data_IF_768057844907
#
_entry.id   IF_768057844907
#
_cell.length_a   1.000
_cell.length_b   1.000
_cell.length_c   1.000
_cell.angle_alpha   90.00
_cell.angle_beta   90.00
_cell.angle_gamma   90.00
#
_symmetry.space_group_name_H-M   'P 1'
#
loop_
_entity.id
_entity.type
_entity.pdbx_description
1 polymer ?
#
# COMPACT_ATOMS: atom_id res chain seq x y z
N UNK A 1 68.38 31.12 12.56
CA UNK A 1 68.51 29.92 12.36
C UNK A 1 66.52 29.64 12.08
N UNK A 2 66.40 30.18 10.81
CA UNK A 2 66.63 29.01 9.32
C UNK A 2 66.26 27.63 9.68
N UNK A 3 65.63 26.46 9.28
CA UNK A 3 64.68 26.85 8.07
C UNK A 3 63.73 25.18 8.13
N UNK A 4 62.96 25.14 6.84
CA UNK A 4 62.40 25.32 5.61
C UNK A 4 61.74 23.77 5.26
N UNK A 5 60.87 24.22 4.34
CA UNK A 5 60.45 23.26 3.76
C UNK A 5 59.58 22.06 4.02
N UNK A 6 58.54 21.91 3.18
CA UNK A 6 57.67 22.05 1.38
C UNK A 6 56.22 21.91 1.75
N UNK A 7 55.52 22.49 0.89
CA UNK A 7 55.41 22.21 -0.32
C UNK A 7 53.49 21.86 -0.83
N UNK A 8 53.10 22.53 -1.35
CA UNK A 8 52.01 22.20 -2.36
C UNK A 8 50.80 21.53 -2.53
N UNK A 9 49.63 22.17 -1.99
CA UNK A 9 48.66 22.07 -2.87
C UNK A 9 47.61 23.07 -2.60
N UNK A 10 47.52 24.05 -3.36
CA UNK A 10 46.27 25.32 -3.32
C UNK A 10 45.25 24.77 -4.17
N UNK A 11 44.19 24.19 -3.62
CA UNK A 11 42.73 24.13 -4.49
C UNK A 11 42.68 25.32 -5.28
N UNK A 12 42.38 25.10 -6.59
CA UNK A 12 42.12 26.16 -7.53
C UNK A 12 40.40 26.37 -7.12
N UNK A 13 40.15 27.61 -7.14
CA UNK A 13 38.52 28.09 -7.34
C UNK A 13 37.90 27.70 -8.52
N UNK A 14 37.33 26.83 -8.66
CA UNK A 14 36.39 26.97 -9.57
C UNK A 14 35.68 27.92 -10.43
N UNK A 15 36.26 28.73 -11.30
CA UNK A 15 35.81 29.87 -11.39
C UNK A 15 34.51 29.50 -12.34
N UNK A 16 33.55 30.44 -11.50
CA UNK A 16 31.93 30.30 -12.06
C UNK A 16 32.18 31.59 -13.46
N UNK A 17 31.57 30.99 -14.24
CA UNK A 17 31.13 31.33 -15.78
C UNK A 17 29.75 31.06 -15.46
N UNK A 18 29.38 32.17 -15.24
CA UNK A 18 27.61 32.39 -15.56
C UNK A 18 27.31 32.01 -16.54
N UNK A 19 26.25 31.05 -16.75
CA UNK A 19 25.64 30.72 -17.92
C UNK A 19 23.73 30.82 -17.10
N UNK A 20 23.06 31.55 -17.58
CA UNK A 20 22.05 31.38 -17.33
C UNK A 20 20.87 30.14 -17.60
N UNK A 21 20.24 30.35 -16.10
CA UNK A 21 18.90 29.98 -15.97
C UNK A 21 18.89 27.71 -15.84
N UNK A 22 19.13 27.64 -14.42
CA UNK A 22 18.72 26.25 -14.20
C UNK A 22 17.24 25.65 -14.52
N UNK A 23 16.89 25.82 -15.98
CA UNK A 23 16.35 24.44 -16.33
C UNK A 23 17.00 23.64 -15.90
N UNK A 24 16.12 22.61 -15.10
CA UNK A 24 16.26 21.05 -15.13
C UNK A 24 16.22 20.87 -16.25
N UNK A 25 17.77 20.16 -17.12
CA UNK A 25 18.23 19.99 -18.23
C UNK A 25 17.73 18.40 -18.23
N UNK A 26 16.85 17.71 -18.66
CA UNK A 26 16.29 16.07 -18.89
C UNK A 26 17.97 15.84 -19.32
N UNK A 27 19.04 15.15 -19.31
CA UNK A 27 20.17 14.38 -19.60
C UNK A 27 19.11 13.74 -20.78
N UNK A 28 19.65 13.90 -22.13
CA UNK A 28 18.88 12.96 -23.08
C UNK A 28 20.12 11.90 -23.69
N UNK A 29 19.39 11.13 -23.84
CA UNK A 29 20.10 10.24 -24.59
C UNK A 29 21.27 10.14 -25.63
N UNK A 30 22.21 9.37 -25.88
CA UNK A 30 23.16 9.55 -26.81
C UNK A 30 22.45 8.99 -28.08
N UNK A 31 22.01 9.52 -29.63
CA UNK A 31 22.06 9.50 -30.99
C UNK A 31 20.51 9.54 -30.70
N UNK A 32 19.30 10.31 -29.94
CA UNK A 32 18.27 10.70 -30.13
C UNK A 32 17.76 11.08 -28.95
N UNK A 33 16.46 10.89 -28.48
CA UNK A 33 15.71 11.67 -27.50
C UNK A 33 15.03 10.89 -26.57
N UNK A 34 14.82 11.56 -25.52
CA UNK A 34 13.83 10.67 -24.34
C UNK A 34 12.47 10.33 -25.24
N UNK A 35 12.22 11.01 -25.67
CA UNK A 35 10.46 10.62 -26.37
C UNK A 35 11.01 9.69 -27.47
N UNK A 36 11.96 8.88 -28.40
CA UNK A 36 11.97 8.35 -28.87
C UNK A 36 12.27 7.30 -27.92
N UNK A 37 12.96 7.08 -27.15
CA UNK A 37 13.18 5.65 -25.98
C UNK A 37 11.74 5.80 -25.39
N UNK A 38 10.99 6.59 -25.18
CA UNK A 38 9.54 6.24 -24.79
C UNK A 38 8.42 5.83 -25.97
N UNK A 39 8.66 6.07 -27.04
CA UNK A 39 7.71 5.73 -27.97
C UNK A 39 8.08 4.08 -28.29
N UNK A 40 9.27 3.99 -28.33
CA UNK A 40 9.95 2.68 -28.89
C UNK A 40 9.64 1.89 -27.76
N UNK A 41 9.88 2.09 -26.51
CA UNK A 41 10.16 1.32 -25.17
C UNK A 41 8.24 0.75 -24.99
N UNK A 42 7.43 2.08 -25.45
CA UNK A 42 5.84 1.82 -24.99
C UNK A 42 5.34 0.56 -25.74
N UNK A 43 5.89 0.23 -27.58
CA UNK A 43 5.84 -0.51 -28.44
C UNK A 43 5.96 -2.27 -27.94
N UNK A 44 7.71 -2.05 -27.18
CA UNK A 44 8.06 -3.38 -26.76
C UNK A 44 7.04 -3.36 -25.16
N UNK A 45 6.46 -3.03 -24.58
CA UNK A 45 5.33 -3.33 -23.46
C UNK A 45 4.04 -3.45 -23.63
N UNK A 46 3.57 -2.92 -24.95
CA UNK A 46 2.47 -3.34 -25.40
C UNK A 46 2.69 -4.99 -25.65
N UNK A 47 3.98 -5.27 -27.06
CA UNK A 47 4.01 -6.49 -27.06
C UNK A 47 4.49 -7.24 -25.90
N UNK A 48 4.53 -7.29 -24.85
CA UNK A 48 4.76 -7.89 -23.67
C UNK A 48 3.60 -8.02 -23.25
N UNK A 49 2.71 -7.08 -23.03
CA UNK A 49 1.50 -7.44 -22.38
C UNK A 49 0.65 -8.52 -23.06
N UNK A 50 0.84 -8.30 -24.22
CA UNK A 50 0.09 -9.06 -25.65
C UNK A 50 0.82 -10.86 -25.60
N UNK A 51 1.79 -10.81 -25.02
CA UNK A 51 2.64 -12.13 -25.45
C UNK A 51 2.48 -12.94 -24.30
N UNK A 52 2.37 -12.07 -23.12
CA UNK A 52 2.63 -12.64 -21.73
C UNK A 52 1.82 -13.78 -21.16
N UNK A 53 0.73 -13.56 -21.98
CA UNK A 53 -0.71 -14.72 -21.98
C UNK A 53 -0.09 -16.27 -22.28
N UNK A 54 0.94 -16.22 -23.45
CA UNK A 54 1.10 -17.47 -24.06
C UNK A 54 1.92 -18.49 -23.47
N UNK A 55 1.44 -19.59 -23.22
CA UNK A 55 1.71 -20.84 -22.18
C UNK A 55 3.45 -21.36 -23.38
N UNK A 56 3.62 -21.36 -24.27
CA UNK A 56 4.85 -21.14 -24.93
C UNK A 56 6.12 -20.98 -24.22
N UNK A 57 6.31 -19.78 -23.46
CA UNK A 57 7.11 -19.13 -22.89
C UNK A 57 7.51 -19.67 -21.08
N UNK A 58 8.84 -20.04 -20.85
CA UNK A 58 8.50 -20.10 -19.31
C UNK A 58 8.00 -19.43 -18.13
N UNK A 59 7.29 -19.28 -17.20
CA UNK A 59 6.59 -18.52 -15.90
C UNK A 59 8.14 -17.71 -15.63
N UNK A 60 9.96 -18.35 -15.73
CA UNK A 60 10.64 -17.61 -15.43
C UNK A 60 11.79 -18.12 -16.15
N UNK A 61 13.00 -16.81 -16.31
CA UNK A 61 14.29 -17.84 -16.76
C UNK A 61 14.77 -17.22 -15.68
N UNK A 62 15.02 -18.30 -14.61
CA UNK A 62 15.94 -17.65 -13.26
C UNK A 62 17.20 -17.49 -13.39
N UNK A 63 17.70 -16.58 -12.85
CA UNK A 63 19.06 -16.51 -13.36
C UNK A 63 19.55 -15.69 -11.56
N UNK A 64 20.90 -16.06 -10.88
CA UNK A 64 21.47 -15.63 -10.07
C UNK A 64 21.52 -13.90 -10.69
N UNK A 65 21.84 -13.17 -9.09
CA UNK A 65 22.36 -11.58 -9.10
C UNK A 65 23.39 -11.24 -10.09
N UNK A 66 24.09 -12.67 -10.03
CA UNK A 66 25.80 -12.40 -10.69
C UNK A 66 25.86 -12.21 -12.33
N UNK A 67 24.74 -12.91 -12.73
CA UNK A 67 23.94 -13.48 -14.28
C UNK A 67 22.93 -12.17 -14.69
N UNK A 68 21.82 -11.64 -13.90
CA UNK A 68 21.49 -10.57 -13.81
C UNK A 68 21.87 -9.43 -13.95
N UNK A 69 23.45 -8.99 -13.05
CA UNK A 69 24.22 -7.72 -13.49
C UNK A 69 25.03 -7.88 -14.98
N UNK A 70 25.84 -9.24 -14.84
CA UNK A 70 26.31 -9.44 -16.78
C UNK A 70 25.41 -9.18 -17.83
N UNK A 71 24.16 -9.43 -17.52
CA UNK A 71 23.21 -9.10 -18.64
C UNK A 71 22.62 -7.71 -19.16
N UNK A 72 22.66 -7.46 -17.69
CA UNK A 72 22.66 -5.93 -17.87
C UNK A 72 23.84 -5.08 -18.61
N UNK A 73 24.94 -5.18 -17.77
CA UNK A 73 26.26 -4.90 -18.70
C UNK A 73 26.82 -5.68 -20.31
N UNK A 74 25.91 -6.29 -20.43
CA UNK A 74 25.82 -6.56 -22.10
C UNK A 74 24.69 -5.82 -22.88
N UNK A 75 24.05 -5.43 -22.06
CA UNK A 75 22.60 -3.97 -22.82
C UNK A 75 23.92 -2.51 -22.76
N UNK A 76 25.00 -2.29 -22.64
CA UNK A 76 25.42 -1.00 -22.55
C UNK A 76 24.64 -0.25 -21.06
N UNK A 77 23.86 -0.53 -20.12
CA UNK A 77 23.49 -0.25 -19.06
C UNK A 77 23.44 -1.11 -18.05
N UNK A 78 24.64 -0.97 -17.35
CA UNK A 78 24.93 -1.94 -15.95
C UNK A 78 24.37 -1.28 -15.70
N UNK A 79 24.09 -2.04 -14.07
CA UNK A 79 23.04 -1.85 -12.85
C UNK A 79 23.76 -1.53 -12.09
N UNK A 80 25.49 -1.16 -11.90
CA UNK A 80 26.10 -0.77 -10.76
C UNK A 80 25.99 0.52 -11.27
N UNK A 81 26.01 1.85 -10.01
CA UNK A 81 26.17 2.95 -9.90
C UNK A 81 27.16 3.62 -9.21
N UNK A 82 28.15 3.75 -9.83
CA UNK A 82 29.32 4.42 -9.53
C UNK A 82 29.48 6.31 -9.79
N UNK A 83 28.65 6.70 -10.85
CA UNK A 83 28.86 8.18 -10.86
C UNK A 83 29.60 8.95 -11.99
N UNK A 84 29.97 7.35 -12.79
CA UNK A 84 31.08 8.06 -13.87
C UNK A 84 30.80 7.20 -14.65
N UNK A 85 29.47 6.57 -15.04
CA UNK A 85 28.59 6.19 -16.12
C UNK A 85 28.69 7.09 -17.19
N UNK A 86 29.18 6.63 -18.78
CA UNK A 86 28.42 7.83 -19.77
C UNK A 86 26.95 7.71 -19.80
N UNK A 87 26.52 8.50 -20.54
CA UNK A 87 25.65 9.24 -21.21
C UNK A 87 24.60 7.64 -21.73
N UNK A 88 23.84 6.73 -21.43
CA UNK A 88 23.33 5.81 -22.83
C UNK A 88 23.06 6.02 -24.12
N UNK A 89 22.56 5.75 -24.91
CA UNK A 89 21.98 5.68 -26.19
C UNK A 89 20.79 5.24 -26.34
N UNK A 90 19.96 5.99 -27.21
CA UNK A 90 18.71 4.89 -27.24
C UNK A 90 18.50 3.67 -27.28
N UNK A 91 19.84 3.02 -28.21
CA UNK A 91 19.61 1.73 -28.64
C UNK A 91 20.19 1.02 -26.96
N UNK A 92 20.75 0.93 -26.11
CA UNK A 92 21.39 0.49 -24.99
C UNK A 92 20.14 0.55 -23.53
N UNK A 93 19.23 1.76 -23.93
CA UNK A 93 18.14 1.82 -22.80
C UNK A 93 17.31 0.74 -23.39
N UNK A 94 17.06 0.82 -24.79
CA UNK A 94 15.66 -0.31 -25.47
C UNK A 94 16.19 -1.37 -25.30
N UNK A 95 17.85 -1.72 -25.12
CA UNK A 95 17.92 -3.37 -24.82
C UNK A 95 18.54 -3.05 -23.18
N UNK A 96 18.56 -2.52 -22.53
CA UNK A 96 17.93 -2.75 -21.35
C UNK A 96 16.45 -3.00 -20.79
N UNK A 97 15.65 -2.39 -21.38
CA UNK A 97 14.14 -2.39 -21.30
C UNK A 97 13.78 -4.06 -21.86
N UNK A 98 14.53 -4.35 -23.19
CA UNK A 98 14.16 -6.00 -23.14
C UNK A 98 14.61 -6.72 -22.04
N UNK A 99 16.01 -6.50 -21.63
CA UNK A 99 16.53 -7.28 -20.36
C UNK A 99 15.95 -7.52 -19.33
N UNK A 100 15.06 -6.31 -19.14
CA UNK A 100 14.04 -6.22 -17.79
C UNK A 100 13.04 -7.64 -18.06
N UNK A 101 12.18 -7.22 -19.23
CA UNK A 101 11.25 -7.73 -19.60
C UNK A 101 11.36 -9.21 -20.05
N UNK A 102 12.49 -10.28 -20.35
CA UNK A 102 12.94 -11.49 -20.42
C UNK A 102 13.06 -12.10 -19.01
N UNK A 103 14.06 -11.29 -18.37
CA UNK A 103 14.09 -11.81 -16.90
C UNK A 103 13.50 -11.27 -16.18
N UNK A 104 12.26 -10.99 -16.16
CA UNK A 104 11.42 -11.26 -15.02
C UNK A 104 10.62 -11.88 -15.22
N UNK A 105 9.80 -12.31 -13.61
CA UNK A 105 9.02 -13.10 -14.05
C UNK A 105 7.30 -12.85 -14.58
N UNK A 106 6.94 -13.57 -15.57
CA UNK A 106 5.98 -13.55 -15.97
C UNK A 106 4.75 -14.07 -15.50
N UNK A 107 4.60 -12.68 -14.63
CA UNK A 107 3.27 -12.94 -13.61
C UNK A 107 1.14 -13.20 -14.17
N UNK A 108 1.79 -13.32 -15.67
CA UNK A 108 0.35 -13.55 -16.52
C UNK A 108 0.51 -14.79 -17.17
N UNK A 109 1.62 -15.86 -16.96
CA UNK A 109 1.38 -17.22 -17.19
C UNK A 109 0.39 -17.58 -16.47
N UNK A 110 -0.13 -18.83 -17.11
CA UNK A 110 -1.59 -19.43 -16.44
C UNK A 110 -1.14 -20.78 -15.46
N UNK A 111 0.40 -20.29 -15.68
CA UNK A 111 0.64 -21.62 -14.59
C UNK A 111 1.52 -21.17 -13.16
N UNK A 112 1.65 -19.33 -12.97
CA UNK A 112 1.73 -18.54 -12.13
C UNK A 112 0.88 -18.54 -10.73
N UNK A 113 1.09 -19.75 -10.08
CA UNK A 113 0.80 -19.71 -8.82
C UNK A 113 1.00 -19.22 -7.65
N UNK A 114 2.60 -18.35 -7.53
CA UNK A 114 2.96 -18.27 -6.66
C UNK A 114 3.03 -17.42 -5.46
N UNK A 115 1.62 -15.93 -5.84
CA UNK A 115 1.36 -14.93 -5.10
C UNK A 115 -0.04 -15.06 -5.30
N UNK A 116 -0.82 -13.87 -4.30
CA UNK A 116 -2.10 -13.79 -4.47
C UNK A 116 -2.64 -12.93 -5.36
N UNK A 117 -1.43 -13.05 -6.11
CA UNK A 117 -1.66 -11.72 -7.40
C UNK A 117 -1.50 -12.75 -9.04
N UNK A 118 -1.81 -11.61 -9.72
CA UNK A 118 -1.44 -12.62 -11.36
C UNK A 118 -1.44 -11.53 -11.87
N UNK A 119 -1.85 -11.49 -13.40
CA UNK A 119 -1.78 -10.88 -14.66
C UNK A 119 -2.48 -9.39 -14.44
N UNK A 120 -1.99 -8.06 -14.20
CA UNK A 120 -2.74 -7.18 -14.18
C UNK A 120 -3.61 -6.61 -15.72
N UNK A 121 -4.98 -6.74 -14.79
CA UNK A 121 -5.80 -6.42 -16.06
C UNK A 121 -5.13 -5.29 -17.31
N UNK A 122 -5.36 -5.29 -18.53
CA UNK A 122 -5.14 -4.03 -19.40
C UNK A 122 -5.24 -3.07 -19.39
N UNK A 123 -6.80 -2.31 -18.42
CA UNK A 123 -7.36 -1.45 -18.11
C UNK A 123 -6.61 -0.95 -17.17
N UNK A 124 -6.20 -1.88 -16.06
CA UNK A 124 -5.22 -1.21 -14.66
C UNK A 124 -4.38 -1.17 -15.64
N UNK A 125 -3.39 -1.37 -16.51
CA UNK A 125 -2.04 -1.09 -16.95
C UNK A 125 -1.86 -0.08 -17.54
N UNK A 126 -3.29 0.19 -18.34
CA UNK A 126 -3.18 1.47 -18.70
C UNK A 126 -4.04 2.95 -17.82
N UNK A 127 -4.51 2.54 -16.58
CA UNK A 127 -4.40 3.17 -15.76
C UNK A 127 -2.80 3.60 -14.84
N UNK A 128 -1.81 2.90 -14.66
CA UNK A 128 -1.19 3.31 -14.79
C UNK A 128 0.09 4.07 -15.52
N UNK A 129 -0.34 4.01 -16.61
CA UNK A 129 0.08 4.37 -17.85
C UNK A 129 -0.60 6.04 -16.98
N UNK A 130 -1.49 6.39 -17.68
CA UNK A 130 -2.06 7.31 -17.01
C UNK A 130 -1.52 8.60 -15.72
N UNK A 131 -1.48 7.59 -14.34
CA UNK A 131 -0.69 8.11 -13.28
C UNK A 131 0.63 8.53 -13.24
N UNK A 132 1.27 7.68 -14.37
CA UNK A 132 2.73 7.76 -14.31
C UNK A 132 2.73 9.10 -15.24
N UNK A 133 2.01 9.66 -16.16
CA UNK A 133 2.12 10.56 -16.77
C UNK A 133 1.66 11.53 -16.38
N UNK A 134 0.76 11.90 -15.59
CA UNK A 134 -0.10 12.97 -15.14
C UNK A 134 0.81 13.34 -14.02
N UNK A 135 1.49 12.24 -13.10
CA UNK A 135 2.80 12.91 -12.14
C UNK A 135 2.43 13.68 -10.94
N UNK A 136 1.11 13.62 -10.90
CA UNK A 136 0.04 14.08 -9.83
C UNK A 136 0.59 13.54 -8.57
N UNK A 137 -0.49 14.47 -7.20
CA UNK A 137 -0.25 14.10 -5.87
C UNK A 137 -1.76 14.50 -5.37
N UNK A 138 -2.20 12.97 -4.61
CA UNK A 138 -3.83 13.37 -4.42
C UNK A 138 -3.88 13.50 -2.84
N UNK A 139 -3.40 15.10 -2.61
CA UNK A 139 -3.42 15.36 -1.23
C UNK A 139 -4.72 16.42 -1.17
N UNK A 140 -4.89 17.30 -2.06
CA UNK A 140 -5.99 18.18 -1.80
C UNK A 140 -6.56 18.34 -3.43
N UNK A 141 -7.41 18.69 -3.73
CA UNK A 141 -8.66 18.80 -4.57
C UNK A 141 -7.88 19.93 -5.84
N UNK A 142 -6.99 20.42 -5.78
CA UNK A 142 -6.47 21.67 -6.32
C UNK A 142 -5.62 20.90 -7.49
N UNK A 143 -4.56 19.91 -6.91
CA UNK A 143 -3.36 19.46 -7.78
C UNK A 143 -4.35 18.31 -8.30
N UNK A 144 -5.15 17.64 -7.71
CA UNK A 144 -5.42 16.13 -8.27
C UNK A 144 -7.34 15.70 -8.62
N UNK A 145 -7.52 17.37 -9.04
CA UNK A 145 -9.26 17.09 -8.93
C UNK A 145 -9.91 15.59 -9.35
N UNK A 146 -9.68 15.53 -10.78
CA UNK A 146 -9.93 14.17 -11.20
C UNK A 146 -9.84 12.75 -10.18
N UNK A 147 -8.96 12.60 -10.10
CA UNK A 147 -8.42 11.72 -9.28
C UNK A 147 -9.22 11.65 -8.16
N UNK A 148 -9.27 13.09 -7.22
CA UNK A 148 -9.82 12.89 -5.84
C UNK A 148 -11.11 12.48 -6.28
N UNK A 149 -12.04 13.24 -7.03
CA UNK A 149 -13.20 12.65 -6.97
C UNK A 149 -13.48 11.25 -7.95
N UNK A 150 -12.87 10.95 -8.50
CA UNK A 150 -12.85 8.91 -8.40
C UNK A 150 -12.63 8.74 -7.52
N UNK A 151 -11.57 8.84 -7.09
CA UNK A 151 -11.55 7.77 -5.58
C UNK A 151 -12.37 8.07 -4.45
N UNK A 152 -13.07 9.32 -4.34
CA UNK A 152 -14.34 9.22 -3.67
C UNK A 152 -15.48 8.33 -4.20
N UNK A 153 -15.75 8.18 -5.31
CA UNK A 153 -16.55 7.32 -5.81
C UNK A 153 -16.35 5.64 -5.98
N UNK A 154 -15.16 5.31 -5.79
CA UNK A 154 -14.72 4.06 -5.97
C UNK A 154 -15.10 3.73 -3.95
N UNK A 155 -14.45 4.71 -3.32
CA UNK A 155 -14.54 4.28 -1.96
C UNK A 155 -16.15 4.60 -1.82
N UNK A 156 -16.57 5.22 -2.19
CA UNK A 156 -18.45 5.11 -1.88
C UNK A 156 -19.06 4.01 -2.53
N UNK A 157 -18.61 3.20 -3.46
CA UNK A 157 -19.13 1.78 -4.13
C UNK A 157 -18.49 0.84 -3.36
N UNK A 158 -17.59 1.15 -2.74
CA UNK A 158 -16.81 -0.48 -1.94
C UNK A 158 -17.64 -0.21 -0.32
N UNK A 159 -18.18 0.90 -0.01
CA UNK A 159 -18.81 1.89 1.21
C UNK A 159 -20.42 0.79 1.07
N UNK A 160 -21.05 1.18 -0.23
CA UNK A 160 -22.49 0.01 -0.31
C UNK A 160 -22.27 -1.22 -0.58
N UNK A 161 -21.12 -1.70 -0.94
CA UNK A 161 -20.99 -3.60 -1.31
C UNK A 161 -20.76 -3.64 -0.23
N UNK A 162 -20.12 -3.16 1.10
CA UNK A 162 -19.75 -3.63 2.54
C UNK A 162 -21.47 -3.87 3.25
N UNK A 163 -22.06 -2.62 2.91
CA UNK A 163 -22.81 -2.62 3.65
C UNK A 163 -23.13 -1.66 4.31
N UNK A 164 -22.74 -0.27 4.59
CA UNK A 164 -22.41 1.11 5.14
C UNK A 164 -23.37 1.86 4.99
N UNK A 165 -24.45 1.96 5.21
CA UNK A 165 -25.56 2.70 5.14
C UNK A 165 -25.54 3.90 5.79
N UNK A 166 -25.16 4.12 6.63
CA UNK A 166 -25.36 5.27 7.89
C UNK A 166 -24.22 6.08 7.75
N UNK A 167 -22.63 6.26 6.86
CA UNK A 167 -21.84 6.85 6.39
C UNK A 167 -21.25 5.88 6.36
N UNK A 168 -19.81 6.67 5.72
CA UNK A 168 -18.46 6.18 5.49
C UNK A 168 -17.14 7.29 5.74
N UNK A 169 -16.13 6.72 6.14
CA UNK A 169 -15.01 7.36 5.50
C UNK A 169 -14.06 6.37 4.81
N UNK A 170 -12.61 6.63 4.11
CA UNK A 170 -11.90 5.78 3.73
C UNK A 170 -10.80 6.45 3.06
N UNK A 171 -10.02 5.63 2.15
CA UNK A 171 -8.42 6.02 1.33
C UNK A 171 -8.65 4.91 0.79
N UNK A 172 -7.84 5.45 -0.31
CA UNK A 172 -6.91 4.31 -1.30
C UNK A 172 -4.92 4.81 -0.45
N UNK A 173 -4.87 3.37 -0.26
CA UNK A 173 -3.49 3.34 0.41
C UNK A 173 -2.21 2.39 0.13
N UNK A 174 -0.84 2.76 0.31
CA UNK A 174 -0.07 1.78 -0.36
C UNK A 174 -0.22 0.18 0.47
N UNK A 175 -0.90 -0.43 0.03
CA UNK A 175 -1.31 -2.00 0.94
C UNK A 175 -1.64 -2.16 1.86
N UNK A 176 -2.23 -3.39 1.67
CA UNK A 176 -3.50 -3.83 2.72
C UNK A 176 -2.64 -3.94 4.42
N UNK A 177 -1.01 -3.90 4.40
CA UNK A 177 -0.92 -3.65 5.71
C UNK A 177 -0.88 -2.10 6.29
N UNK A 178 -0.77 -1.58 5.40
CA UNK A 178 -1.02 0.25 5.87
C UNK A 178 -2.65 0.57 5.90
N UNK A 179 -3.47 -0.52 5.87
CA UNK A 179 -4.71 -0.39 5.81
C UNK A 179 -5.11 -1.07 6.95
N UNK A 180 -4.54 -2.28 8.00
CA UNK A 180 -4.43 -2.88 8.45
C UNK A 180 -4.27 -1.99 9.99
N UNK A 181 -3.05 -1.13 9.46
CA UNK A 181 -2.91 0.27 10.38
C UNK A 181 -3.53 1.25 10.49
N UNK A 182 -3.57 1.28 9.61
CA UNK A 182 -5.14 2.18 9.95
C UNK A 182 -6.22 1.85 10.83
N UNK A 183 -6.50 0.52 10.34
CA UNK A 183 -7.91 -0.32 11.21
C UNK A 183 -7.44 0.08 12.78
N UNK A 184 -6.20 -0.29 13.15
CA UNK A 184 -5.71 -0.49 14.46
C UNK A 184 -5.39 1.03 15.29
N UNK A 185 -5.20 2.43 14.45
CA UNK A 185 -5.21 3.75 14.65
C UNK A 185 -6.39 3.93 15.17
N UNK A 186 -7.08 3.88 13.67
CA UNK A 186 -8.37 4.80 14.46
C UNK A 186 -9.07 4.04 15.97
N UNK A 187 -8.98 2.65 15.82
CA UNK A 187 -9.41 1.89 17.29
C UNK A 187 -9.10 2.01 18.50
N UNK A 188 -7.50 2.66 18.65
CA UNK A 188 -7.10 3.04 19.24
C UNK A 188 -7.45 4.62 19.51
N UNK A 189 -7.43 5.79 18.28
CA UNK A 189 -7.86 6.82 18.88
C UNK A 189 -9.28 6.71 19.70
N UNK A 190 -10.30 5.77 19.28
CA UNK A 190 -11.55 5.77 19.95
C UNK A 190 -10.94 5.25 21.38
N UNK A 191 -10.24 4.63 21.74
CA UNK A 191 -9.79 4.30 23.02
C UNK A 191 -9.72 4.87 23.50
N UNK A 192 -8.67 5.47 23.35
CA UNK A 192 -7.42 6.81 24.12
C UNK A 192 -7.51 7.89 23.25
N UNK A 193 -8.09 9.08 22.68
CA UNK A 193 -7.67 10.31 22.22
C UNK A 193 -6.69 10.80 22.08
N UNK A 194 -6.31 10.96 23.57
CA UNK A 194 -4.92 11.58 23.59
C UNK A 194 -3.83 11.10 23.98
N UNK A 195 -4.42 9.83 23.60
CA UNK A 195 -2.29 8.93 22.82
C UNK A 195 -2.08 9.77 21.66
N UNK A 196 -2.54 10.54 20.53
CA UNK A 196 -2.17 11.65 19.96
C UNK A 196 -1.54 12.64 20.10
N UNK A 197 -1.28 13.40 21.58
CA UNK A 197 -0.85 13.95 22.10
C UNK A 197 -0.06 13.40 23.34
N UNK A 198 -0.07 12.78 23.94
CA UNK A 198 0.44 12.37 25.13
C UNK A 198 1.26 11.47 24.90
N UNK A 199 0.96 10.20 23.91
CA UNK A 199 1.39 8.77 23.19
C UNK A 199 1.01 8.11 24.39
N UNK A 200 2.07 6.62 24.47
CA UNK A 200 1.50 5.88 25.23
C UNK A 200 1.61 5.90 27.15
N UNK A 201 2.10 7.24 27.73
CA UNK A 201 2.55 7.49 28.43
C UNK A 201 1.35 7.68 29.53
N UNK A 202 1.32 7.08 30.86
CA UNK A 202 0.10 7.37 31.69
C UNK A 202 -1.15 6.93 31.23
N UNK A 203 -1.19 6.12 30.02
CA UNK A 203 -2.54 5.54 29.37
C UNK A 203 -2.74 4.42 29.45
N UNK A 204 -4.34 3.95 29.02
CA UNK A 204 -4.44 2.72 29.54
C UNK A 204 -3.55 1.76 28.52
N UNK A 205 -3.37 0.67 29.56
CA UNK A 205 -2.91 -0.61 28.97
C UNK A 205 -3.64 -1.39 27.76
N UNK A 206 -4.01 -1.01 26.73
CA UNK A 206 -4.65 -1.43 25.17
C UNK A 206 -4.25 -3.13 24.85
N UNK A 207 -4.97 -3.85 24.38
CA UNK A 207 -4.78 -4.58 24.09
C UNK A 207 -5.59 -4.89 22.42
N UNK A 208 -5.01 -5.48 21.27
CA UNK A 208 -5.64 -6.19 20.80
C UNK A 208 -5.69 -7.58 20.29
N UNK A 209 -6.61 -8.23 19.33
CA UNK A 209 -6.82 -9.67 19.06
C UNK A 209 -6.86 -9.88 17.59
N UNK A 210 -6.40 -10.93 17.47
CA UNK A 210 -6.15 -11.34 16.13
C UNK A 210 -6.35 -13.06 15.85
N UNK A 211 -6.56 -13.26 14.88
CA UNK A 211 -6.88 -14.88 14.64
C UNK A 211 -5.02 -15.39 14.38
N UNK A 212 -4.52 -16.50 14.94
CA UNK A 212 -3.20 -17.30 15.11
C UNK A 212 -3.05 -17.26 13.22
N UNK A 213 -3.56 -17.37 12.36
CA UNK A 213 -3.76 -17.38 10.73
C UNK A 213 -3.93 -15.97 9.93
N UNK A 214 -4.04 -15.01 11.03
CA UNK A 214 -3.72 -13.87 10.33
C UNK A 214 -2.65 -13.13 10.12
N UNK A 215 -2.94 -11.98 9.05
CA UNK A 215 -1.69 -11.39 8.25
C UNK A 215 -0.93 -10.49 9.32
N UNK A 216 0.41 -11.28 9.12
CA UNK A 216 1.98 -10.44 10.31
C UNK A 216 1.43 -8.78 9.89
N UNK A 217 1.03 -8.04 9.10
CA UNK A 217 1.03 -6.69 9.41
C UNK A 217 0.38 -6.64 10.54
N UNK A 218 -0.23 -7.31 11.33
CA UNK A 218 -1.01 -7.12 12.43
C UNK A 218 -0.11 -6.61 13.71
N UNK A 219 0.98 -7.87 13.56
CA UNK A 219 2.32 -7.49 14.10
C UNK A 219 2.98 -6.51 14.36
N UNK A 220 3.13 -6.26 13.26
CA UNK A 220 4.41 -5.15 12.53
C UNK A 220 3.33 -3.77 12.80
N UNK A 221 1.94 -3.69 12.87
CA UNK A 221 1.32 -2.58 12.98
C UNK A 221 1.21 -2.51 14.39
N UNK A 222 1.11 -3.45 15.73
CA UNK A 222 1.28 -3.33 17.20
C UNK A 222 2.96 -2.61 17.42
N UNK A 223 4.60 -3.23 16.70
CA UNK A 223 5.31 -2.96 16.74
C UNK A 223 5.31 -1.13 16.15
N UNK A 224 4.81 -0.59 15.40
CA UNK A 224 4.69 0.52 14.40
C UNK A 224 4.18 1.66 15.75
N UNK A 225 3.24 1.17 16.10
CA UNK A 225 2.36 1.90 16.65
C UNK A 225 2.33 1.91 18.44
N UNK A 226 3.76 1.24 18.81
CA UNK A 226 4.12 1.64 20.41
C UNK A 226 3.26 0.69 21.13
N UNK A 227 2.07 -0.31 20.63
CA UNK A 227 1.59 -1.20 21.47
C UNK A 227 2.38 -2.34 22.04
N UNK A 228 3.02 -3.03 21.50
CA UNK A 228 4.38 -4.06 21.92
C UNK A 228 3.83 -5.24 21.39
N UNK A 229 4.31 -6.29 20.59
CA UNK A 229 3.86 -7.59 20.37
C UNK A 229 3.00 -8.16 21.40
N UNK A 230 3.56 -8.59 22.80
CA UNK A 230 2.75 -8.78 23.74
C UNK A 230 1.94 -8.45 24.33
N UNK A 231 1.36 -7.43 23.46
CA UNK A 231 -0.36 -6.67 23.44
C UNK A 231 -1.04 -6.80 22.39
N UNK A 232 -0.26 -7.56 21.44
CA UNK A 232 -1.49 -8.74 20.52
C UNK A 232 -1.61 -9.86 20.50
N UNK A 233 -2.77 -10.34 21.12
CA UNK A 233 -2.92 -11.71 21.46
C UNK A 233 -3.36 -12.22 20.25
N UNK A 234 -2.91 -13.98 20.20
CA UNK A 234 -3.56 -14.28 19.20
C UNK A 234 -4.56 -15.59 19.13
N UNK A 235 -5.77 -15.32 18.47
CA UNK A 235 -6.93 -16.28 19.24
C UNK A 235 -6.71 -17.73 18.07
N UNK A 236 -6.69 -18.83 18.58
CA UNK A 236 -7.14 -20.33 18.18
C UNK A 236 -7.68 -20.20 16.77
N UNK A 237 -7.51 -20.87 15.75
CA UNK A 237 -8.49 -20.87 14.47
C UNK A 237 -8.77 -22.63 14.83
N UNK A 238 -10.14 -22.57 13.98
CA UNK A 238 -10.88 -23.59 13.96
C UNK A 238 -10.33 -24.48 12.95
N UNK A 239 -10.18 -26.18 13.32
CA UNK A 239 -8.88 -26.72 12.48
C UNK A 239 -9.90 -27.08 11.09
N UNK A 240 -11.01 -26.90 10.96
CA UNK A 240 -11.80 -27.96 9.52
C UNK A 240 -11.98 -26.51 8.59
N UNK A 241 -12.27 -24.87 9.37
CA UNK A 241 -12.41 -24.15 8.56
C UNK A 241 -11.77 -22.84 8.25
N UNK A 242 -10.46 -23.08 9.33
CA UNK A 242 -9.40 -22.10 9.23
C UNK A 242 -10.07 -20.59 10.00
N UNK A 243 -11.38 -20.91 10.39
CA UNK A 243 -11.80 -19.65 10.83
C UNK A 243 -11.18 -19.33 12.73
N UNK A 244 -11.40 -17.89 12.96
CA UNK A 244 -11.19 -18.04 14.38
C UNK A 244 -11.90 -18.50 15.31
N UNK A 245 -11.77 -19.21 16.62
CA UNK A 245 -12.60 -19.59 17.26
C UNK A 245 -13.68 -18.96 17.94
N UNK A 246 -14.67 -18.14 18.06
CA UNK A 246 -14.98 -16.86 18.63
C UNK A 246 -15.49 -17.00 20.23
N UNK A 247 -15.67 -18.22 20.48
CA UNK A 247 -15.37 -19.17 22.11
C UNK A 247 -14.37 -18.04 22.84
N UNK A 248 -13.12 -18.54 21.91
CA UNK A 248 -11.80 -18.31 22.55
C UNK A 248 -11.25 -17.19 22.22
N UNK A 249 -11.79 -15.89 21.37
CA UNK A 249 -11.80 -14.82 21.86
C UNK A 249 -12.86 -14.16 22.82
N UNK A 250 -13.71 -14.53 22.89
CA UNK A 250 -14.14 -13.73 24.06
C UNK A 250 -13.73 -14.26 25.46
N UNK A 251 -13.63 -15.23 25.93
CA UNK A 251 -12.30 -15.75 26.73
C UNK A 251 -10.63 -14.71 27.11
N UNK A 252 -10.51 -14.15 26.03
CA UNK A 252 -9.27 -14.00 25.85
C UNK A 252 -9.40 -11.93 26.16
N UNK A 253 -10.71 -11.47 26.40
CA UNK A 253 -11.38 -10.33 25.89
C UNK A 253 -11.36 -10.27 27.37
N UNK A 254 -11.84 -11.45 28.28
CA UNK A 254 -12.90 -11.26 29.77
C UNK A 254 -11.52 -11.42 30.61
N UNK A 255 -10.66 -12.27 29.92
CA UNK A 255 -9.02 -11.85 30.76
C UNK A 255 -8.12 -11.40 30.76
N UNK A 256 -8.19 -10.42 29.99
CA UNK A 256 -6.95 -9.37 29.46
C UNK A 256 -7.80 -8.12 30.38
N UNK A 257 -9.31 -8.18 30.80
CA UNK A 257 -10.31 -7.15 31.38
C UNK A 257 -9.51 -7.39 32.57
N UNK A 258 -9.95 -8.91 33.45
CA UNK A 258 -9.47 -9.16 34.67
C UNK A 258 -7.88 -8.82 35.08
N UNK A 259 -7.32 -8.74 34.17
CA UNK A 259 -5.96 -8.73 34.14
C UNK A 259 -5.65 -6.66 34.41
N UNK A 260 -6.66 -6.24 34.55
CA UNK A 260 -6.36 -4.75 33.95
C UNK A 260 -6.19 -4.15 32.63
N UNK A 261 -6.54 -4.96 31.97
CA UNK A 261 -5.50 -4.57 30.21
C UNK A 261 -7.38 -3.83 29.41
N UNK A 262 -7.20 -3.39 28.77
CA UNK A 262 -8.68 -2.01 27.99
C UNK A 262 -8.45 -3.07 26.41
N UNK A 263 -9.31 -4.34 26.48
CA UNK A 263 -9.11 -4.60 24.90
C UNK A 263 -10.68 -3.20 23.93
N UNK A 264 -9.44 -3.17 22.26
CA UNK A 264 -9.82 -2.05 21.84
C UNK A 264 -10.29 -2.54 20.91
N UNK A 265 -9.36 -3.40 20.08
CA UNK A 265 -9.60 -4.04 18.85
C UNK A 265 -9.49 -5.64 18.14
N UNK A 266 -10.39 -5.90 17.26
CA UNK A 266 -10.09 -7.19 16.98
C UNK A 266 -10.07 -6.77 15.52
N UNK A 267 -9.29 -7.77 15.30
CA UNK A 267 -8.53 -7.75 13.69
C UNK A 267 -9.33 -9.42 13.47
N UNK A 268 -10.78 -8.95 12.41
CA UNK A 268 -11.13 -10.43 11.84
C UNK A 268 -10.56 -10.56 10.36
N UNK A 269 -10.66 -11.71 9.56
CA UNK A 269 -9.88 -12.27 8.52
C UNK A 269 -11.00 -12.44 7.75
N UNK A 270 -11.36 -11.91 6.47
CA UNK A 270 -11.93 -12.76 5.60
C UNK A 270 -11.14 -13.14 4.10
N UNK A 271 -10.69 -14.53 4.30
CA UNK A 271 -9.64 -14.82 3.52
C UNK A 271 -8.56 -15.02 3.82
N UNK A 272 -7.66 -15.90 4.75
CA UNK A 272 -6.62 -16.04 5.19
C UNK A 272 -5.94 -16.34 4.32
N UNK A 273 -4.51 -15.61 4.01
CA UNK A 273 -3.43 -15.89 3.22
C UNK A 273 -2.87 -17.25 2.48
N UNK A 274 -2.97 -18.49 3.44
CA UNK A 274 -2.46 -20.24 3.23
C UNK A 274 -3.69 -21.03 2.89
N UNK A 275 -4.50 -20.28 3.62
CA UNK A 275 -6.20 -21.70 3.97
C UNK A 275 -7.34 -20.68 3.01
N UNK A 276 -7.16 -20.00 3.14
CA UNK A 276 -8.37 -18.94 2.52
C UNK A 276 -9.75 -18.97 3.28
N UNK A 277 -9.43 -19.26 4.75
CA UNK A 277 -10.27 -19.11 5.65
C UNK A 277 -10.88 -17.84 6.18
N UNK A 278 -12.54 -17.88 6.24
CA UNK A 278 -13.49 -16.63 6.78
C UNK A 278 -13.54 -16.91 7.96
N UNK A 279 -13.34 -16.00 9.12
CA UNK A 279 -13.77 -15.49 10.03
C UNK A 279 -15.68 -15.53 10.17
N UNK A 280 -15.83 -15.58 11.30
CA UNK A 280 -17.51 -15.49 11.55
C UNK A 280 -18.15 -14.13 12.51
N UNK A 281 -17.70 -13.06 10.61
CA UNK A 281 -18.35 -12.31 11.28
C UNK A 281 -19.20 -11.72 11.65
N UNK A 282 -20.64 -12.02 12.03
CA UNK A 282 -21.82 -11.98 12.95
C UNK A 282 -21.66 -12.18 14.46
N UNK A 283 -21.06 -13.00 14.53
CA UNK A 283 -20.56 -13.69 15.90
C UNK A 283 -19.60 -12.89 16.49
N UNK A 284 -18.14 -12.72 15.80
CA UNK A 284 -17.48 -11.87 16.24
C UNK A 284 -17.55 -10.27 16.71
N UNK A 285 -18.81 -9.39 15.57
CA UNK A 285 -19.62 -8.90 15.72
C UNK A 285 -20.27 -8.36 17.03
N UNK A 286 -20.82 -9.57 18.04
CA UNK A 286 -21.83 -9.77 18.82
C UNK A 286 -20.26 -9.61 19.75
N UNK A 287 -19.66 -10.72 20.14
CA UNK A 287 -18.60 -10.43 21.17
C UNK A 287 -18.34 -9.12 21.04
N UNK A 288 -17.79 -8.32 19.90
CA UNK A 288 -17.13 -7.20 20.15
C UNK A 288 -18.41 -5.90 20.32
N UNK A 289 -19.53 -6.09 20.25
CA UNK A 289 -20.48 -5.22 20.83
C UNK A 289 -20.45 -5.14 21.91
N UNK A 290 -21.00 -6.88 22.82
CA UNK A 290 -20.68 -6.66 23.92
C UNK A 290 -19.78 -5.99 25.20
N UNK A 291 -18.81 -6.11 24.32
CA UNK A 291 -17.49 -5.74 24.91
C UNK A 291 -17.01 -4.24 24.88
N UNK A 292 -17.28 -3.76 23.82
CA UNK A 292 -17.05 -2.37 23.50
C UNK A 292 -15.90 -2.11 23.21
N UNK A 293 -15.37 -3.30 22.17
CA UNK A 293 -14.33 -3.32 21.03
C UNK A 293 -14.47 -3.15 19.54
N UNK A 294 -13.34 -2.86 19.15
CA UNK A 294 -13.55 -2.38 17.48
C UNK A 294 -13.18 -3.65 16.89
N UNK A 295 -14.05 -3.78 15.95
CA UNK A 295 -14.15 -5.05 14.94
C UNK A 295 -13.30 -4.03 13.86
N UNK A 296 -12.05 -4.75 13.15
CA UNK A 296 -12.36 -4.93 11.97
C UNK A 296 -11.99 -5.86 10.83
N UNK A 297 -12.19 -5.96 9.99
CA UNK A 297 -12.05 -7.37 8.74
C UNK A 297 -11.49 -6.70 7.87
N UNK A 298 -9.70 -7.53 7.71
CA UNK A 298 -8.88 -8.00 6.65
C UNK A 298 -9.56 -8.86 5.86
N UNK A 299 -10.12 -8.14 4.63
CA UNK A 299 -10.57 -8.79 3.33
C UNK A 299 -9.35 -8.37 2.26
N UNK A 300 -8.39 -7.87 2.60
CA UNK A 300 -7.13 -7.72 1.53
C UNK A 300 -7.78 -8.85 0.51
N UNK A 301 -7.69 -10.29 0.78
CA UNK A 301 -8.10 -11.37 -0.29
C UNK A 301 -9.34 -11.46 -0.44
N UNK A 302 -10.13 -11.81 0.40
CA UNK A 302 -11.49 -12.06 0.49
C UNK A 302 -12.41 -11.43 0.14
N UNK A 303 -12.06 -10.32 -0.10
CA UNK A 303 -13.38 -8.83 -0.20
C UNK A 303 -13.76 -9.30 -1.33
N UNK A 304 -13.23 -9.76 -2.56
CA UNK A 304 -13.57 -9.60 -3.93
C UNK A 304 -14.84 -10.22 -3.93
N UNK A 305 -15.07 -11.56 -2.61
CA UNK A 305 -16.12 -12.23 -2.89
C UNK A 305 -17.86 -11.38 -2.92
N UNK A 306 -17.56 -10.28 -2.38
CA UNK A 306 -18.94 -9.51 -2.18
C UNK A 306 -19.17 -9.23 -3.53
N UNK A 307 -18.65 -9.16 -4.36
CA UNK A 307 -18.86 -9.03 -5.84
C UNK A 307 -19.37 -10.99 -6.94
N UNK A 308 -18.88 -11.59 -6.20
CA UNK A 308 -19.52 -12.94 -6.20
C UNK A 308 -20.96 -13.18 -6.31
N UNK A 309 -21.96 -13.80 -6.55
CA UNK A 309 -23.55 -13.92 -6.07
C UNK A 309 -23.52 -15.36 -5.97
N UNK A 310 -22.38 -16.20 -5.90
CA UNK A 310 -22.17 -17.20 -5.50
C UNK A 310 -21.14 -17.29 -4.37
N UNK A 311 -20.33 -16.38 -4.25
CA UNK A 311 -19.66 -16.24 -2.77
C UNK A 311 -19.57 -15.12 -1.71
N UNK A 312 -20.81 -14.34 -2.30
CA UNK A 312 -20.87 -13.15 -1.22
C UNK A 312 -21.07 -13.94 0.17
N UNK A 313 -22.07 -14.52 0.51
CA UNK A 313 -22.86 -15.44 1.45
C UNK A 313 -21.62 -15.90 2.85
N UNK A 314 -20.20 -15.81 2.26
CA UNK A 314 -18.54 -15.79 2.86
C UNK A 314 -18.91 -14.36 3.88
N UNK A 315 -19.10 -13.53 3.95
CA UNK A 315 -19.25 -12.06 4.52
C UNK A 315 -20.48 -11.61 5.08
N UNK A 316 -21.06 -12.91 5.29
CA UNK A 316 -22.25 -12.67 6.28
C UNK A 316 -22.01 -12.09 7.54
N UNK A 317 -22.63 -10.77 7.65
CA UNK A 317 -22.35 -9.96 9.19
C UNK A 317 -21.26 -8.67 8.83
N UNK A 318 -20.26 -8.95 7.41
CA UNK A 318 -18.95 -7.69 7.42
C UNK A 318 -19.71 -6.34 7.46
N UNK A 319 -20.92 -6.20 7.27
CA UNK A 319 -21.56 -4.55 7.51
C UNK A 319 -21.44 -4.26 8.56
N UNK A 320 -21.25 -4.77 9.77
CA UNK A 320 -21.49 -4.58 10.96
C UNK A 320 -20.28 -4.04 12.05
N UNK A 321 -18.88 -4.43 11.02
CA UNK A 321 -17.53 -3.67 11.22
C UNK A 321 -17.34 -2.89 11.47
N UNK A 322 -16.40 -2.00 12.17
CA UNK A 322 -16.15 -0.70 12.43
C UNK A 322 -15.52 -0.09 11.29
N UNK A 323 -14.10 -1.16 10.74
CA UNK A 323 -13.00 -0.62 9.37
C UNK A 323 -13.07 -1.74 8.77
N UNK A 324 -12.56 -1.66 7.68
CA UNK A 324 -12.69 -2.56 6.14
C UNK A 324 -11.76 -2.58 5.58
N UNK A 325 -10.53 -3.53 5.40
CA UNK A 325 -9.50 -3.70 4.40
C UNK A 325 -9.26 -4.70 3.43
N UNK A 326 -8.85 -3.80 1.57
CA UNK A 326 -9.84 -4.91 0.38
C UNK A 326 -8.45 -4.39 -0.42
N UNK A 327 -7.70 -5.38 -1.01
CA UNK A 327 -6.82 -5.00 -2.12
C UNK A 327 -7.27 -5.85 -3.45
N UNK A 328 -8.03 -4.38 -4.04
CA UNK A 328 -8.20 -4.89 -5.38
C UNK A 328 -6.69 -5.70 -6.64
N UNK A 329 -6.03 -5.54 -6.02
CA UNK A 329 -4.96 -5.91 -6.74
C UNK A 329 -4.42 -7.23 -6.80
N UNK A 330 -5.40 -8.16 -5.68
CA UNK A 330 -5.29 -9.12 -5.20
C UNK A 330 -6.12 -10.04 -6.53
N UNK A 331 -7.30 -10.42 -5.97
CA UNK A 331 -8.62 -10.90 -6.65
C UNK A 331 -8.82 -10.66 -7.66
N UNK A 332 -8.76 -9.36 -7.89
CA UNK A 332 -9.22 -8.33 -9.09
C UNK A 332 -8.62 -8.03 -10.04
N UNK A 333 -7.50 -8.29 -9.96
CA UNK A 333 -6.24 -8.03 -10.91
C UNK A 333 -5.80 -6.96 -11.48
N UNK A 334 -6.36 -6.00 -10.19
CA UNK A 334 -5.84 -4.31 -10.35
C UNK A 334 -4.03 -4.38 -10.36
N UNK A 335 -3.94 -3.48 -10.71
CA UNK A 335 -1.73 -3.64 -10.56
C UNK A 335 -1.67 -2.86 -9.50
N UNK A 336 -0.74 -3.42 -8.83
CA UNK A 336 0.37 -3.07 -7.36
C UNK A 336 0.78 -2.32 -7.91
N UNK A 337 0.42 -1.03 -6.48
CA UNK A 337 -0.19 -1.55 -5.61
C UNK A 337 -2.25 -0.76 -5.67
N UNK A 338 -2.98 -1.58 -5.64
CA UNK A 338 -3.95 -1.05 -5.41
C UNK A 338 -5.06 -1.63 -3.77
N UNK A 339 -4.85 -0.63 -2.38
CA UNK A 339 -5.60 -1.06 -1.39
C UNK A 339 -6.70 0.10 -0.96
N UNK A 340 -7.91 -0.44 -0.53
CA UNK A 340 -8.81 0.37 -0.09
C UNK A 340 -9.17 0.09 1.62
N UNK A 341 -8.77 1.05 2.23
CA UNK A 341 -9.36 1.13 4.01
C UNK A 341 -10.74 2.00 3.87
N UNK A 342 -11.80 1.30 4.66
CA UNK A 342 -12.93 1.78 4.69
C UNK A 342 -13.18 1.64 6.05
N UNK A 343 -13.71 3.02 6.78
CA UNK A 343 -14.31 2.84 8.06
C UNK A 343 -16.18 3.49 7.81
N UNK A 344 -17.09 2.84 8.53
CA UNK A 344 -18.34 3.34 9.09
C UNK A 344 -18.18 4.30 9.52
N UNK A 345 -17.29 4.52 10.72
CA UNK A 345 -17.27 6.28 11.26
C UNK A 345 -16.88 7.42 10.27
N UNK A 346 -17.64 8.75 10.33
CA UNK A 346 -17.16 9.88 9.49
C UNK A 346 -16.10 10.60 10.22
N UNK A 347 -15.40 10.96 9.65
CA UNK A 347 -14.20 11.79 10.32
C UNK A 347 -13.50 11.43 11.08
N UNK A 348 -13.18 10.16 10.98
CA UNK A 348 -12.78 9.81 12.55
C UNK A 348 -10.89 9.38 11.96
N UNK A 349 -10.84 9.31 10.61
CA UNK A 349 -9.70 9.62 9.81
C UNK A 349 -8.52 11.13 9.80
N UNK A 350 -9.75 12.08 9.83
CA UNK A 350 -9.61 13.32 10.25
C UNK A 350 -8.98 13.69 11.60
N UNK A 351 -10.03 13.47 12.39
CA UNK A 351 -9.65 13.53 14.09
C UNK A 351 -8.09 12.69 14.41
N UNK A 352 -7.92 11.56 13.98
CA UNK A 352 -6.60 10.79 14.29
C UNK A 352 -5.37 11.16 13.67
N UNK A 353 -5.66 11.68 12.22
CA UNK A 353 -4.45 11.93 11.77
C UNK A 353 -3.84 13.28 11.21
N UNK A 354 -5.11 14.66 11.71
CA UNK A 354 -5.02 15.41 10.96
C UNK A 354 -4.17 16.28 11.77
N UNK A 355 -3.30 17.12 10.99
CA UNK A 355 -2.60 18.13 12.02
C UNK A 355 -2.77 19.70 11.12
N UNK A 356 -3.52 20.07 10.47
CA UNK A 356 -4.06 20.86 10.48
C UNK A 356 -2.90 22.20 9.23
N UNK A 357 -1.90 21.41 8.51
CA UNK A 357 -1.08 21.92 7.80
C UNK A 357 -0.93 23.12 7.21
N UNK A 358 -0.92 24.15 7.37
CA UNK A 358 -1.23 25.65 7.28
C UNK A 358 -0.99 26.10 5.70
N UNK A 359 0.31 25.71 5.29
CA UNK A 359 1.08 25.33 3.82
C UNK A 359 0.21 24.32 2.93
N UNK A 360 -0.40 23.87 3.05
CA UNK A 360 -0.92 23.00 2.40
C UNK A 360 -2.65 22.81 2.20
N UNK A 361 -3.27 22.51 4.18
CA UNK A 361 -4.73 22.98 3.85
C UNK A 361 -4.87 24.44 4.26
N UNK A 362 -5.27 25.21 3.07
CA UNK A 362 -5.69 26.35 3.11
C UNK A 362 -7.13 26.54 3.56
N UNK A 363 -7.79 27.01 4.02
CA UNK A 363 -9.98 26.94 4.71
C UNK A 363 -10.12 27.42 3.44
N UNK A 364 -9.46 28.99 2.91
CA UNK A 364 -9.87 29.91 1.87
C UNK A 364 -9.99 29.07 0.44
N UNK A 365 -9.63 27.89 0.09
CA UNK A 365 -9.36 27.16 -1.20
C UNK A 365 -10.82 26.96 -1.27
N UNK A 366 -11.14 26.67 -2.85
CA UNK A 366 -12.23 26.28 -3.47
C UNK A 366 -12.08 24.82 -2.81
N UNK A 367 -13.58 24.26 -2.65
CA UNK A 367 -13.98 22.72 -3.02
C UNK A 367 -12.84 21.81 -1.35
N UNK A 368 -12.39 22.38 -0.91
CA UNK A 368 -11.54 22.01 0.32
C UNK A 368 -12.32 20.89 1.12
N UNK A 369 -13.22 20.62 0.87
CA UNK A 369 -14.32 19.60 1.38
C UNK A 369 -13.66 18.08 0.90
N UNK A 370 -12.95 18.00 -0.89
CA UNK A 370 -12.69 17.05 -1.13
C UNK A 370 -10.77 16.94 -0.69
N UNK A 371 -10.69 17.70 -0.10
CA UNK A 371 -8.86 17.28 0.19
C UNK A 371 -8.83 16.44 1.34
N UNK A 372 -8.11 15.35 0.98
CA UNK A 372 -7.79 14.38 1.49
C UNK A 372 -6.88 14.40 2.47
N UNK A 373 -5.84 14.82 2.15
CA UNK A 373 -4.40 14.72 2.56
C UNK A 373 -3.88 14.85 4.19
N UNK A 374 -4.98 15.04 5.00
CA UNK A 374 -5.25 15.90 6.26
C UNK A 374 -5.82 14.28 7.44
N UNK A 375 -6.51 13.68 6.11
CA UNK A 375 -6.58 12.24 6.92
C UNK A 375 -6.21 10.95 6.82
N UNK A 376 -4.64 11.09 6.13
CA UNK A 376 -3.83 10.41 5.97
C UNK A 376 -2.36 10.70 6.70
N UNK A 377 -1.58 9.16 7.01
CA UNK A 377 -0.42 9.55 7.73
C UNK A 377 0.38 10.26 6.78
N UNK A 378 0.31 10.00 4.79
CA UNK A 378 1.26 10.31 4.23
C UNK A 378 0.81 11.72 4.06
N UNK A 379 1.93 12.33 3.56
CA UNK A 379 1.80 13.51 2.81
C UNK A 379 1.98 13.83 1.26
N UNK A 380 2.92 12.97 0.55
CA UNK A 380 2.82 12.88 -0.82
C UNK A 380 2.38 11.36 -0.95
N UNK A 381 1.19 11.25 -2.01
CA UNK A 381 0.25 9.87 -2.08
C UNK A 381 0.54 9.92 -3.93
N UNK A 382 0.20 8.96 -4.25
CA UNK A 382 -0.26 8.68 -5.29
C UNK A 382 -1.28 8.40 -5.63
N UNK A 383 -1.90 8.01 -6.99
CA UNK A 383 -3.62 7.66 -7.41
C UNK A 383 -3.05 6.31 -7.45
N UNK A 384 -4.37 5.10 -7.26
CA UNK A 384 -4.19 4.16 -6.89
C UNK A 384 -5.02 2.79 -7.66
#
# INVERSE_FOLDING_TARGET
RVGAASKDRVARPITSTTTNGSQNQIVAPKGGTAEDVLEQGARKLLEYVRGASVGSQPVVRLKSPGELKKAFRATGCGLEITGTEEVAGVDELLAAVECVLENSVNTAHPLFFNQLYSRGDPLSILADWMIAATNTNVHTYEVAPVYTVMEAEVLRRCARLIGFEGGYDGLLVPGGSIANLYGMLLARHRADPEWKTRGMNGGPNLVAFTSDHSHYSYKKSAMTMGLGTDNLITIPTDRDTGAMVTEKLEEAILKSKAEGKVPFFVGATAGTTVRGGYDKFDEIADVCSEHGVWMHIDAAWGGGALLSRRQRHTMHGASRTDSYAWNPHKMLGATMQCSIFLTRHKDTLHECNGTSAEYLFQPDKLYTEYDVGDKTIQCGRVSY
#
